data_IF_836366644041
#
_entry.id   IF_836366644041
#
_cell.length_a   1.000
_cell.length_b   1.000
_cell.length_c   1.000
_cell.angle_alpha   90.00
_cell.angle_beta   90.00
_cell.angle_gamma   90.00
#
_symmetry.space_group_name_H-M   'P 1'
#
loop_
_entity.id
_entity.type
_entity.pdbx_description
1 polymer ?
#
# COMPACT_ATOMS: atom_id res chain seq x y z
N UNK A 1 -21.12 10.45 -38.72
CA UNK A 1 -21.05 11.21 -37.75
C UNK A 1 -21.22 10.59 -36.53
N UNK A 2 -19.92 9.94 -35.90
CA UNK A 2 -20.51 9.34 -34.24
C UNK A 2 -20.65 10.45 -32.90
N UNK A 3 -21.66 10.96 -32.68
CA UNK A 3 -21.71 11.63 -31.74
C UNK A 3 -20.99 10.94 -30.30
N UNK A 4 -19.74 12.77 -29.89
CA UNK A 4 -18.70 12.26 -28.51
C UNK A 4 -20.28 11.37 -27.15
N UNK A 5 -19.47 10.41 -27.27
CA UNK A 5 -20.14 10.46 -25.34
C UNK A 5 -19.48 11.01 -24.46
N UNK A 6 -20.86 11.81 -23.72
CA UNK A 6 -20.55 12.70 -22.61
C UNK A 6 -20.09 11.70 -21.27
N UNK A 7 -19.05 11.92 -21.61
CA UNK A 7 -17.94 11.36 -20.03
C UNK A 7 -18.33 11.63 -19.15
N UNK A 8 -19.22 10.63 -18.06
CA UNK A 8 -19.96 11.54 -17.13
C UNK A 8 -18.91 12.10 -16.23
N UNK A 9 -19.26 13.47 -16.02
CA UNK A 9 -18.25 14.28 -14.57
C UNK A 9 -18.11 14.03 -13.63
N UNK A 10 -19.23 12.83 -13.10
CA UNK A 10 -19.52 12.51 -11.56
C UNK A 10 -18.52 11.15 -11.71
N UNK A 11 -18.71 10.13 -12.93
CA UNK A 11 -17.15 9.29 -12.83
C UNK A 11 -15.90 9.53 -12.95
N UNK A 12 -15.60 10.53 -13.40
CA UNK A 12 -14.24 11.18 -13.61
C UNK A 12 -13.75 11.59 -12.23
N UNK A 13 -14.59 12.21 -11.44
CA UNK A 13 -14.14 12.31 -9.56
C UNK A 13 -14.43 11.26 -9.12
N UNK A 14 -15.09 10.68 -8.90
CA UNK A 14 -14.56 9.22 -8.70
C UNK A 14 -14.07 7.90 -9.06
N UNK A 15 -13.02 8.21 -10.39
CA UNK A 15 -12.23 7.16 -10.47
C UNK A 15 -10.97 7.20 -9.58
N UNK A 16 -10.62 8.83 -9.06
CA UNK A 16 -9.53 8.36 -7.91
C UNK A 16 -10.37 7.60 -6.77
N UNK A 17 -11.11 7.83 -6.15
CA UNK A 17 -12.01 7.00 -5.49
C UNK A 17 -12.40 5.52 -5.71
N UNK A 18 -12.43 4.95 -6.58
CA UNK A 18 -12.47 3.65 -7.03
C UNK A 18 -11.00 3.34 -7.38
N UNK A 19 -9.91 4.27 -7.89
CA UNK A 19 -8.62 4.12 -7.98
C UNK A 19 -8.35 3.95 -6.82
N UNK A 20 -8.74 4.29 -5.82
CA UNK A 20 -8.27 4.73 -4.23
C UNK A 20 -7.12 3.93 -3.75
N UNK A 21 -7.64 2.44 -4.03
CA UNK A 21 -6.74 1.30 -3.58
C UNK A 21 -5.57 1.21 -4.75
N UNK A 22 -5.48 1.70 -5.21
CA UNK A 22 -4.19 1.65 -5.82
C UNK A 22 -3.14 1.66 -5.29
N UNK A 23 -2.24 0.49 -4.80
CA UNK A 23 -1.24 0.37 -3.89
C UNK A 23 0.03 0.11 -4.91
N UNK A 24 1.32 1.16 -4.37
CA UNK A 24 2.67 0.38 -4.57
C UNK A 24 3.20 -0.52 -3.74
N UNK A 25 3.87 -1.40 -3.95
CA UNK A 25 4.86 -2.35 -3.01
C UNK A 25 6.06 -2.13 -3.63
N UNK A 26 6.62 -2.07 -2.97
CA UNK A 26 8.36 -1.95 -2.46
C UNK A 26 8.90 -2.74 -1.80
N UNK A 27 9.75 -3.67 -2.15
CA UNK A 27 10.87 -4.61 -1.22
C UNK A 27 12.15 -3.65 -0.82
N UNK A 28 11.63 -2.64 0.22
CA UNK A 28 12.67 -1.84 1.15
C UNK A 28 13.84 -2.66 1.37
N UNK A 29 15.11 -2.42 1.22
CA UNK A 29 16.35 -2.97 2.06
C UNK A 29 16.37 -2.12 3.05
N UNK A 30 16.34 -2.57 4.38
CA UNK A 30 16.57 -1.23 5.62
C UNK A 30 17.69 -1.72 6.41
N UNK A 31 18.63 -3.25 6.46
CA UNK A 31 19.53 -2.81 6.62
C UNK A 31 19.91 -4.54 7.53
N UNK A 32 21.31 -4.32 8.50
CA UNK A 32 21.61 -5.66 8.64
C UNK A 32 21.20 -5.99 10.29
N UNK A 33 20.61 -6.77 10.98
CA UNK A 33 20.77 -7.17 12.61
C UNK A 33 21.76 -7.94 12.67
N UNK A 34 22.44 -7.91 13.30
CA UNK A 34 23.51 -8.77 13.44
C UNK A 34 23.12 -10.13 14.81
N UNK A 35 23.17 -11.25 14.15
CA UNK A 35 22.39 -12.64 14.62
C UNK A 35 20.89 -12.99 13.56
N UNK A 36 20.37 -12.01 13.04
CA UNK A 36 19.33 -11.84 12.20
C UNK A 36 19.67 -12.59 11.00
N UNK A 37 20.34 -11.00 10.23
CA UNK A 37 21.01 -10.95 8.76
C UNK A 37 19.75 -9.75 8.28
N UNK A 38 20.19 -9.65 6.88
CA UNK A 38 19.62 -9.06 6.19
C UNK A 38 17.96 -8.36 6.66
N UNK A 39 17.52 -7.35 6.47
CA UNK A 39 16.41 -7.16 7.19
C UNK A 39 15.60 -6.33 5.56
N UNK A 40 14.43 -6.49 5.25
CA UNK A 40 14.04 -5.95 4.31
C UNK A 40 12.78 -5.33 4.52
N UNK A 41 11.63 -4.43 4.08
CA UNK A 41 10.34 -4.39 4.30
C UNK A 41 9.67 -4.32 3.17
N UNK A 42 8.49 -4.76 3.56
CA UNK A 42 7.01 -5.06 2.55
C UNK A 42 6.65 -3.77 2.84
N UNK A 43 6.38 -2.63 2.02
CA UNK A 43 5.08 -1.64 1.86
C UNK A 43 3.86 -1.61 1.21
N UNK A 44 2.89 -1.45 2.06
CA UNK A 44 1.40 -1.09 1.43
C UNK A 44 1.24 0.14 1.54
N UNK A 45 1.00 1.42 0.22
CA UNK A 45 0.13 2.36 0.76
C UNK A 45 -1.22 2.79 -0.14
N UNK A 46 -2.23 3.41 0.47
CA UNK A 46 -3.49 3.49 -0.30
C UNK A 46 -2.71 5.07 -0.85
N UNK A 47 -2.81 4.96 -2.10
CA UNK A 47 -2.36 6.17 -3.23
C UNK A 47 -3.26 7.40 -3.11
N UNK A 48 -4.60 7.17 -2.44
CA UNK A 48 -5.65 8.33 -1.93
C UNK A 48 -5.46 8.67 -0.81
N UNK A 49 -5.55 8.10 0.66
CA UNK A 49 -5.93 8.14 1.90
C UNK A 49 -4.11 8.46 2.36
N UNK A 50 -3.31 7.89 1.57
CA UNK A 50 -1.62 7.75 2.58
C UNK A 50 -1.92 6.73 3.90
N UNK A 51 -2.56 6.04 4.02
CA UNK A 51 -2.83 5.16 4.94
C UNK A 51 -1.58 4.46 4.55
N UNK A 52 -0.83 3.99 5.48
CA UNK A 52 0.50 3.06 5.06
C UNK A 52 0.60 1.56 6.00
N UNK A 53 0.91 0.72 5.60
CA UNK A 53 1.57 -0.90 6.11
C UNK A 53 2.76 -1.16 5.85
N UNK A 54 3.27 -1.78 6.76
CA UNK A 54 4.87 -2.13 6.30
C UNK A 54 4.88 -3.18 7.39
N UNK A 55 5.55 -4.52 6.82
CA UNK A 55 5.94 -5.33 7.38
C UNK A 55 7.40 -5.96 7.46
N UNK A 56 7.99 -6.19 8.34
CA UNK A 56 9.54 -6.56 7.94
C UNK A 56 9.86 -7.94 8.23
N UNK A 57 10.97 -8.46 7.14
CA UNK A 57 11.18 -9.78 6.95
C UNK A 57 12.76 -10.09 6.82
N UNK A 58 13.21 -11.07 6.77
CA UNK A 58 14.34 -11.73 6.82
C UNK A 58 14.81 -12.02 5.32
N UNK A 59 13.61 -11.84 4.95
CA UNK A 59 13.94 -12.49 3.49
C UNK A 59 13.20 -11.92 2.37
N UNK A 60 13.05 -11.91 1.38
CA UNK A 60 12.33 -11.60 -0.15
C UNK A 60 11.30 -12.66 -0.41
N UNK A 61 10.65 -12.24 -1.53
CA UNK A 61 9.67 -13.61 -2.12
C UNK A 61 7.94 -12.95 -2.18
N UNK A 62 7.59 -13.91 -3.51
CA UNK A 62 5.95 -14.10 -3.68
C UNK A 62 4.95 -14.10 -2.27
N UNK A 63 5.60 -15.14 -1.49
CA UNK A 63 5.36 -15.38 -0.08
C UNK A 63 5.02 -14.33 0.80
N UNK A 64 5.97 -13.68 1.23
CA UNK A 64 6.48 -12.52 2.04
C UNK A 64 5.62 -11.35 1.79
N UNK A 65 4.98 -11.03 0.28
CA UNK A 65 4.28 -10.05 -0.18
C UNK A 65 3.00 -10.59 0.12
N UNK A 66 2.79 -11.90 -0.50
CA UNK A 66 1.11 -11.88 0.45
C UNK A 66 0.40 -12.64 1.61
N UNK A 67 1.20 -12.60 2.33
CA UNK A 67 1.37 -12.61 3.95
C UNK A 67 1.40 -11.01 4.57
N UNK A 68 2.47 -10.36 3.57
CA UNK A 68 1.93 -8.47 4.28
C UNK A 68 0.24 -8.33 3.99
N UNK A 69 0.23 -8.35 2.95
CA UNK A 69 -1.00 -8.45 2.23
C UNK A 69 -2.40 -9.15 3.30
N UNK A 70 -2.28 -10.63 3.45
CA UNK A 70 -3.10 -11.12 4.13
C UNK A 70 -3.30 -10.58 6.04
N UNK A 71 -1.90 -10.51 6.29
CA UNK A 71 -1.96 -9.88 7.88
C UNK A 71 -2.11 -8.69 8.33
N UNK A 72 -2.13 -7.78 7.46
CA UNK A 72 -1.76 -6.21 8.08
C UNK A 72 -2.87 -5.30 6.99
N UNK A 73 -3.39 -5.78 5.41
CA UNK A 73 -3.66 -4.73 4.81
C UNK A 73 -5.55 -5.16 4.46
N UNK A 74 -5.95 -6.44 4.41
CA UNK A 74 -7.25 -7.21 4.02
C UNK A 74 -7.86 -6.88 5.48
N UNK A 75 -7.27 -7.30 6.70
CA UNK A 75 -7.93 -7.00 7.54
C UNK A 75 -8.06 -5.45 8.03
N UNK A 76 -7.59 -4.63 7.48
CA UNK A 76 -7.67 -3.46 8.07
C UNK A 76 -9.08 -2.95 6.96
N UNK A 77 -8.80 -3.27 5.74
CA UNK A 77 -10.22 -2.86 4.90
C UNK A 77 -11.83 -3.66 5.06
N UNK A 78 -11.66 -4.84 5.54
CA UNK A 78 -12.37 -5.91 5.95
C UNK A 78 -13.08 -5.31 7.03
N UNK A 79 -12.47 -5.19 8.51
CA UNK A 79 -12.73 -4.39 9.75
C UNK A 79 -13.73 -3.02 8.83
N UNK A 80 -12.97 -1.79 8.00
CA UNK A 80 -14.02 -0.95 7.81
C UNK A 80 -15.08 -1.32 7.29
N UNK A 81 -15.24 -2.50 6.13
CA UNK A 81 -16.36 -2.98 5.54
C UNK A 81 -16.00 -2.24 4.13
N UNK A 82 -14.87 -2.14 3.76
CA UNK A 82 -14.38 -1.65 2.21
C UNK A 82 -13.37 -2.83 2.39
N UNK A 83 -14.09 -3.39 0.58
CA UNK A 83 -13.55 -4.49 -0.34
C UNK A 83 -12.43 -3.85 -0.75
N UNK A 84 -10.89 -4.45 -0.87
CA UNK A 84 -9.68 -4.38 -1.91
C UNK A 84 -10.13 -4.77 -3.28
N UNK A 85 -10.00 -3.84 -4.26
CA UNK A 85 -10.55 -4.26 -5.48
C UNK A 85 -9.32 -4.27 -6.28
N UNK A 86 -8.17 -3.34 -6.03
CA UNK A 86 -7.30 -3.63 -7.12
C UNK A 86 -5.91 -3.18 -6.06
N UNK A 87 -4.94 -4.23 -6.76
CA UNK A 87 -3.58 -3.80 -6.35
C UNK A 87 -2.55 -3.52 -7.83
N UNK A 88 -1.38 -2.30 -7.67
CA UNK A 88 -0.53 -1.83 -7.95
C UNK A 88 0.74 -2.41 -8.12
N UNK A 89 1.68 -3.18 -8.40
CA UNK A 89 2.69 -3.81 -7.85
C UNK A 89 3.65 -3.00 -9.38
N UNK A 90 4.97 -3.16 -8.75
CA UNK A 90 6.25 -2.96 -10.28
C UNK A 90 6.45 -4.32 -10.47
N UNK A 91 7.20 -4.25 -11.53
CA UNK A 91 7.53 -5.52 -12.81
C UNK A 91 8.53 -6.84 -11.73
N UNK A 92 8.71 -6.21 -10.61
CA UNK A 92 10.02 -7.17 -9.44
C UNK A 92 9.28 -8.67 -9.96
N UNK A 93 10.10 -9.26 -9.31
CA UNK A 93 9.86 -11.19 -9.64
C UNK A 93 9.11 -11.29 -8.69
N UNK A 94 8.82 -10.57 -7.01
CA UNK A 94 8.52 -10.71 -5.87
C UNK A 94 6.73 -10.86 -6.27
N UNK A 95 6.37 -10.16 -7.63
CA UNK A 95 4.85 -9.95 -8.06
C UNK A 95 4.71 -10.36 -9.32
N UNK A 96 5.41 -10.42 -10.45
CA UNK A 96 5.36 -10.86 -11.48
C UNK A 96 6.12 -12.66 -11.78
N UNK A 97 5.36 -12.90 -12.57
CA UNK A 97 5.49 -14.49 -12.70
C UNK A 97 4.47 -14.97 -13.56
N UNK A 98 4.62 -16.65 -13.64
CA UNK A 98 3.61 -16.95 -14.63
C UNK A 98 2.66 -16.94 -14.05
N UNK A 99 0.76 -16.64 -14.01
CA UNK A 99 0.27 -16.79 -13.65
C UNK A 99 -0.48 -17.89 -13.09
N UNK A 100 -0.23 -18.89 -13.36
CA UNK A 100 -0.87 -20.27 -12.74
C UNK A 100 0.36 -20.70 -11.64
N UNK A 101 1.69 -19.94 -11.78
CA UNK A 101 2.48 -20.42 -10.72
C UNK A 101 3.08 -19.58 -9.88
N UNK A 102 3.06 -18.16 -9.94
CA UNK A 102 3.41 -17.31 -9.11
C UNK A 102 2.41 -17.19 -7.92
N UNK A 103 3.06 -17.32 -6.55
CA UNK A 103 2.38 -17.47 -5.32
C UNK A 103 1.21 -16.46 -4.57
N UNK A 104 2.03 -15.01 -4.73
CA UNK A 104 1.29 -13.80 -5.07
C UNK A 104 0.15 -13.55 -6.08
N UNK A 105 0.54 -13.94 -7.28
CA UNK A 105 -0.68 -14.31 -7.89
C UNK A 105 -2.05 -14.61 -7.95
N UNK A 106 -1.77 -16.07 -7.45
CA UNK A 106 -2.52 -17.32 -7.23
C UNK A 106 -3.33 -16.65 -5.36
N UNK A 107 -2.64 -15.64 -4.88
CA UNK A 107 -3.26 -15.14 -3.95
C UNK A 107 -4.15 -14.14 -3.97
N UNK A 108 -3.85 -13.46 -4.97
CA UNK A 108 -4.55 -12.19 -5.56
C UNK A 108 -5.86 -12.73 -6.27
N UNK A 109 -5.45 -13.65 -7.15
CA UNK A 109 -6.86 -14.16 -7.82
C UNK A 109 -8.21 -14.78 -6.28
N UNK A 110 -7.02 -15.93 -5.61
CA UNK A 110 -8.52 -15.83 -4.38
C UNK A 110 -9.05 -15.04 -3.63
N UNK A 111 -8.76 -14.27 -3.34
CA UNK A 111 -9.28 -12.79 -2.87
C UNK A 111 -9.86 -12.06 -4.16
N UNK A 112 -9.81 -12.43 -4.92
CA UNK A 112 -10.47 -11.57 -6.24
C UNK A 112 -10.08 -10.34 -5.99
N UNK A 113 -9.04 -10.08 -6.64
CA UNK A 113 -8.20 -8.70 -5.95
C UNK A 113 -7.24 -8.58 -7.50
N UNK A 114 -7.87 -7.46 -8.31
CA UNK A 114 -7.42 -6.96 -9.93
C UNK A 114 -5.62 -6.99 -9.30
N UNK A 115 -4.59 -7.66 -10.23
CA UNK A 115 -3.58 -7.12 -10.07
C UNK A 115 -3.27 -6.26 -11.17
N UNK A 116 -2.45 -4.97 -11.23
CA UNK A 116 -2.52 -4.02 -12.21
C UNK A 116 -0.71 -3.86 -12.02
N UNK A 117 -0.05 -3.73 -13.25
CA UNK A 117 1.69 -3.89 -13.19
C UNK A 117 1.66 -2.16 -13.32
N UNK A 118 2.77 -1.28 -12.88
CA UNK A 118 3.38 -0.41 -13.84
C UNK A 118 3.82 -0.41 -14.91
N UNK A 119 3.75 0.80 -15.79
CA UNK A 119 4.49 0.66 -17.28
C UNK A 119 5.51 1.07 -16.97
N UNK A 120 6.19 0.10 -17.37
CA UNK A 120 7.72 0.10 -17.71
C UNK A 120 8.43 1.69 -18.00
N UNK A 121 9.32 2.31 -17.32
CA UNK A 121 10.21 3.52 -17.14
C UNK A 121 9.01 4.92 -16.88
N UNK A 122 8.24 3.95 -15.89
CA UNK A 122 7.14 5.37 -15.65
C UNK A 122 7.38 6.16 -14.00
N UNK A 123 8.35 6.78 -14.10
CA UNK A 123 8.80 7.53 -12.56
C UNK A 123 7.67 7.73 -12.04
N UNK A 124 6.45 8.88 -11.94
CA UNK A 124 5.90 9.27 -11.70
C UNK A 124 4.77 8.16 -11.11
N UNK A 125 4.90 7.12 -11.30
CA UNK A 125 3.75 5.73 -10.83
C UNK A 125 4.74 5.88 -9.77
N UNK A 126 6.06 5.70 -9.03
CA UNK A 126 6.94 5.54 -8.01
C UNK A 126 6.87 5.97 -6.80
N UNK A 127 6.44 7.78 -7.41
CA UNK A 127 6.79 8.70 -6.10
C UNK A 127 6.03 9.00 -4.71
N UNK A 128 5.17 7.83 -4.62
CA UNK A 128 4.42 7.75 -3.27
C UNK A 128 5.27 6.99 -2.72
N UNK A 129 5.36 5.78 -3.07
CA UNK A 129 6.10 4.90 -1.75
C UNK A 129 7.51 5.02 -1.89
N UNK A 130 7.90 5.31 -3.07
CA UNK A 130 9.69 6.24 -2.92
C UNK A 130 9.22 7.58 -1.86
N UNK A 131 8.98 7.99 -1.57
CA UNK A 131 8.39 9.23 -0.94
C UNK A 131 8.24 8.91 0.12
N UNK A 132 7.18 7.74 0.87
CA UNK A 132 7.03 7.14 1.67
C UNK A 132 8.53 6.40 2.49
N UNK A 133 9.08 5.81 1.56
CA UNK A 133 10.43 4.93 2.06
C UNK A 133 11.73 6.29 2.24
N UNK A 134 11.37 7.29 1.96
CA UNK A 134 12.19 8.34 2.20
C UNK A 134 12.17 8.95 3.69
N UNK A 135 10.67 9.27 3.63
CA UNK A 135 10.17 9.58 5.27
C UNK A 135 10.30 8.61 6.12
N UNK A 136 10.27 7.47 5.80
CA UNK A 136 10.80 6.01 6.94
C UNK A 136 12.19 6.11 7.15
N UNK A 137 13.33 6.58 6.20
CA UNK A 137 14.02 6.17 6.64
C UNK A 137 15.08 7.55 7.36
N UNK A 138 14.31 8.70 7.07
CA UNK A 138 14.58 9.96 7.62
C UNK A 138 13.90 9.82 9.19
N UNK A 139 12.36 9.76 9.10
CA UNK A 139 12.53 10.41 10.41
C UNK A 139 11.90 8.96 11.62
N UNK A 140 12.20 7.86 10.72
CA UNK A 140 12.42 6.43 11.55
C UNK A 140 13.52 5.71 12.13
N UNK A 141 14.12 5.25 10.51
CA UNK A 141 15.28 4.44 10.38
C UNK A 141 16.42 4.95 11.10
N UNK A 142 17.11 6.24 10.47
CA UNK A 142 17.85 7.14 11.03
C UNK A 142 18.10 7.40 12.13
N UNK A 143 16.79 7.64 13.41
CA UNK A 143 16.65 7.69 14.55
C UNK A 143 16.54 6.36 15.31
N UNK A 144 15.92 5.66 14.81
CA UNK A 144 15.84 4.47 15.98
C UNK A 144 17.12 3.64 16.01
N UNK A 145 18.17 3.27 14.85
CA UNK A 145 19.46 2.62 14.72
C UNK A 145 20.27 3.49 15.82
N UNK A 146 19.82 4.60 16.28
CA UNK A 146 20.56 5.70 16.48
C UNK A 146 20.60 5.75 18.52
N UNK A 147 19.21 5.27 18.72
CA UNK A 147 18.85 5.11 20.20
C UNK A 147 19.04 3.98 20.56
N UNK A 148 18.66 2.76 19.56
CA UNK A 148 18.81 1.39 20.07
C UNK A 148 19.37 0.02 19.49
N UNK A 149 20.09 -0.09 20.19
CA UNK A 149 20.47 -1.49 19.31
C UNK A 149 19.56 -3.22 19.60
N UNK A 150 18.75 -3.44 17.94
CA UNK A 150 18.17 -4.08 17.79
C UNK A 150 18.59 -5.31 17.76
N UNK A 151 18.11 -6.22 18.68
CA UNK A 151 18.74 -7.45 18.81
C UNK A 151 17.50 -9.01 18.14
N UNK A 152 16.26 -7.93 18.12
CA UNK A 152 15.31 -9.23 17.01
C UNK A 152 14.69 -8.42 16.11
N UNK A 153 13.61 -8.99 15.25
CA UNK A 153 13.37 -8.38 13.95
C UNK A 153 11.97 -8.13 14.83
N UNK A 154 11.27 -8.92 15.59
CA UNK A 154 10.27 -8.15 16.48
C UNK A 154 10.45 -6.85 17.26
N UNK A 155 11.28 -6.45 17.87
CA UNK A 155 11.73 -5.33 18.78
C UNK A 155 11.60 -4.06 17.28
N UNK A 156 12.31 -4.58 16.30
CA UNK A 156 12.06 -3.39 15.20
C UNK A 156 10.70 -3.21 14.58
N UNK A 157 10.31 -4.39 14.47
CA UNK A 157 8.61 -4.30 14.06
C UNK A 157 7.69 -3.62 14.88
N UNK A 158 8.11 -3.71 16.36
CA UNK A 158 6.89 -2.98 17.39
C UNK A 158 7.28 -1.46 17.18
N UNK A 159 8.57 -1.30 17.47
CA UNK A 159 8.71 0.18 17.27
C UNK A 159 8.54 0.84 15.68
N UNK A 160 8.45 0.00 14.58
CA UNK A 160 7.75 0.16 13.08
C UNK A 160 6.32 0.24 13.27
N UNK A 161 5.60 -0.35 13.80
CA UNK A 161 4.55 -0.66 14.37
C UNK A 161 3.69 0.82 15.04
N UNK A 162 4.56 1.18 15.93
CA UNK A 162 4.01 2.41 17.02
C UNK A 162 4.40 3.88 15.86
N UNK A 163 5.73 3.94 15.17
CA UNK A 163 6.08 4.38 14.09
C UNK A 163 4.82 4.94 12.89
N UNK A 164 4.47 3.85 12.53
CA UNK A 164 3.26 4.13 11.57
C UNK A 164 1.76 4.03 11.83
N UNK A 165 1.33 3.85 13.56
CA UNK A 165 0.62 4.35 14.04
C UNK A 165 0.40 5.60 13.96
N UNK A 166 1.75 6.34 14.30
CA UNK A 166 1.60 8.52 14.51
C UNK A 166 1.75 8.72 12.85
N UNK A 167 1.97 8.30 12.29
CA UNK A 167 1.97 8.39 10.80
C UNK A 167 0.83 8.28 10.05
N UNK A 168 0.16 7.22 10.51
CA UNK A 168 -1.32 7.19 10.05
C UNK A 168 -2.39 8.46 10.61
N UNK A 169 -2.16 8.40 12.47
CA UNK A 169 -3.45 9.12 12.44
C UNK A 169 -2.74 10.81 13.39
N UNK A 170 -1.78 10.83 13.37
CA UNK A 170 -0.99 11.91 13.90
C UNK A 170 -0.24 13.05 12.78
N UNK A 171 0.31 12.38 11.93
CA UNK A 171 0.72 13.48 11.08
C UNK A 171 -0.06 13.56 9.29
N UNK A 172 -0.23 14.74 9.52
CA UNK A 172 -0.95 15.99 8.24
C UNK A 172 -0.09 15.46 7.09
N UNK A 173 -0.94 15.59 6.22
CA UNK A 173 -0.33 15.61 4.76
C UNK A 173 -0.84 16.71 3.81
N UNK A 174 0.02 17.36 3.45
CA UNK A 174 -0.46 18.76 2.69
C UNK A 174 -0.67 18.40 1.13
N UNK A 175 -0.49 16.84 0.85
CA UNK A 175 -1.22 15.95 -0.61
C UNK A 175 -1.74 16.68 -0.89
N UNK A 176 -2.23 16.07 -2.28
CA UNK A 176 -3.46 15.94 -2.95
C UNK A 176 -4.22 14.84 -2.56
N UNK A 177 -5.17 15.30 -2.51
CA UNK A 177 -6.49 14.24 -1.72
C UNK A 177 -6.26 14.93 0.61
N UNK A 178 -5.78 14.74 0.89
CA UNK A 178 -5.74 14.59 1.82
C UNK A 178 -5.80 16.43 3.19
N UNK A 179 -5.42 16.98 1.68
CA UNK A 179 -5.43 18.54 2.21
C UNK A 179 -5.38 18.71 3.76
N UNK A 180 -4.40 18.63 4.37
CA UNK A 180 -3.61 18.99 5.43
C UNK A 180 -4.10 17.82 6.86
N UNK A 181 -5.11 16.66 6.09
CA UNK A 181 -5.71 15.84 7.00
C UNK A 181 -4.59 14.94 7.28
N UNK A 182 -4.49 13.88 8.11
CA UNK A 182 -4.04 12.53 8.31
C UNK A 182 -4.58 12.05 7.62
N UNK A 183 -4.06 10.56 7.15
CA UNK A 183 -3.99 9.52 6.68
C UNK A 183 -5.62 9.12 6.91
N UNK A 184 -5.62 8.52 7.85
CA UNK A 184 -7.02 8.13 9.01
C UNK A 184 -8.20 8.55 8.63
N UNK A 185 -8.24 10.09 8.48
CA UNK A 185 -8.64 10.96 8.75
C UNK A 185 -9.48 10.84 6.85
N UNK A 186 -8.89 11.33 6.50
CA UNK A 186 -8.92 11.22 4.87
C UNK A 186 -9.44 9.82 4.72
N UNK A 187 -8.90 8.62 4.99
CA UNK A 187 -9.14 7.29 5.07
C UNK A 187 -11.19 7.35 5.48
N UNK A 188 -10.94 7.73 6.69
CA UNK A 188 -12.87 7.67 7.60
C UNK A 188 -13.68 8.59 6.41
N UNK A 189 -13.59 9.41 6.02
CA UNK A 189 -14.43 10.43 5.19
C UNK A 189 -14.54 10.06 3.95
N UNK A 190 -13.12 8.96 2.78
CA UNK A 190 -13.53 8.34 2.13
C UNK A 190 -14.28 7.30 2.02
N UNK A 191 -14.60 6.47 3.26
CA UNK A 191 -15.19 5.53 3.44
C UNK A 191 -16.82 5.41 3.38
N UNK A 192 -16.85 6.81 4.12
CA UNK A 192 -18.25 7.07 4.01
C UNK A 192 -18.81 7.45 2.89
N UNK A 193 -18.50 8.16 1.78
CA UNK A 193 -18.20 8.36 0.36
C UNK A 193 -18.43 7.83 -0.94
N UNK A 194 -17.75 6.31 -0.26
CA UNK A 194 -17.77 5.04 -0.95
C UNK A 194 -18.88 4.72 -0.86
N UNK A 195 -19.47 4.32 0.66
CA UNK A 195 -20.77 3.55 1.06
C UNK A 195 -21.91 3.83 0.49
N UNK A 196 -22.35 5.45 0.38
CA UNK A 196 -23.05 6.05 0.10
C UNK A 196 -23.28 5.94 -1.41
N UNK A 197 -21.81 5.82 -2.30
CA UNK A 197 -22.10 5.39 -3.87
C UNK A 197 -21.85 4.06 -4.15
N UNK A 198 -22.05 3.15 -2.80
CA UNK A 198 -21.96 1.85 -3.45
C UNK A 198 -20.96 1.38 -4.60
N UNK A 199 -19.86 1.67 -3.87
CA UNK A 199 -18.79 1.44 -5.20
C UNK A 199 -18.31 0.36 -5.08
N UNK A 200 -18.14 -0.36 -3.76
CA UNK A 200 -18.00 -1.91 -3.36
C UNK A 200 -19.07 -2.96 -4.38
N UNK A 201 -20.08 -2.38 -4.98
CA UNK A 201 -20.65 -2.95 -5.91
C UNK A 201 -20.34 -2.93 -7.31
N UNK A 202 -19.27 -2.22 -7.70
CA UNK A 202 -18.62 -2.09 -9.04
C UNK A 202 -18.04 -3.42 -9.45
N UNK A 203 -18.24 -3.81 -10.54
CA UNK A 203 -17.30 -5.16 -11.48
C UNK A 203 -16.51 -4.71 -10.87
N UNK A 204 -15.24 -5.44 -11.49
CA UNK A 204 -13.70 -5.13 -11.42
C UNK A 204 -13.58 -4.11 -13.11
N UNK A 205 -12.75 -3.32 -13.23
CA UNK A 205 -13.22 -2.78 -14.52
C UNK A 205 -12.10 -3.55 -15.58
N UNK A 206 -12.87 -3.80 -16.92
CA UNK A 206 -12.02 -4.32 -17.71
C UNK A 206 -11.45 -3.79 -18.63
#
# INVERSE_FOLDING_TARGET
MKKPKKKNRLTEKLRPIIRAIWERRDTYYVGFIKGVGRIYQQTFIDTYTKVAFAKLYDRKGALVAADTLNDRVLPFFEEHGIRLLRILTDRGTEYCGAREHHEYELYLALEDIDHSKTKAKSPQTNGICERLHRTMQDEFYAIAFRKKIYTTLEELQTDLDHWLFEYNNERTHSGKYCFGRTPMQTFAETCILAKEKQLDELPPAA
#
